data_IF_547087641557
#
_entry.id   IF_547087641557
#
_cell.length_a   1.000
_cell.length_b   1.000
_cell.length_c   1.000
_cell.angle_alpha   90.00
_cell.angle_beta   90.00
_cell.angle_gamma   90.00
#
_symmetry.space_group_name_H-M   'P 1'
#
loop_
_entity.id
_entity.type
_entity.pdbx_description
1 polymer ?
#
# COMPACT_ATOMS: atom_id res chain seq x y z
N UNK A 1 3.46 -37.39 -54.28
CA UNK A 1 3.65 -37.60 -53.66
C UNK A 1 4.65 -37.12 -52.76
N UNK A 2 3.71 -35.49 -52.45
CA UNK A 2 2.67 -35.87 -51.37
C UNK A 2 2.55 -36.11 -49.58
N UNK A 3 2.55 -35.26 -49.03
CA UNK A 3 2.17 -34.81 -47.49
C UNK A 3 2.93 -36.38 -46.84
N UNK A 4 3.24 -35.51 -45.36
CA UNK A 4 2.78 -34.68 -44.51
C UNK A 4 1.38 -35.24 -43.90
N UNK A 5 1.70 -35.51 -42.23
CA UNK A 5 0.78 -35.31 -41.42
C UNK A 5 1.58 -35.77 -40.15
N UNK A 6 1.60 -34.19 -39.31
CA UNK A 6 0.97 -34.53 -37.97
C UNK A 6 1.67 -34.99 -37.10
N UNK A 7 2.28 -34.57 -35.59
CA UNK A 7 1.39 -33.48 -34.82
C UNK A 7 2.25 -32.89 -33.92
N UNK A 8 1.76 -31.53 -34.03
CA UNK A 8 2.34 -30.34 -33.28
C UNK A 8 1.39 -29.77 -32.10
N UNK A 9 1.51 -29.86 -30.94
CA UNK A 9 1.18 -29.28 -29.93
C UNK A 9 1.76 -29.56 -28.42
N UNK A 10 1.32 -28.60 -27.43
CA UNK A 10 2.41 -27.20 -27.10
C UNK A 10 3.25 -27.61 -25.48
N UNK A 11 4.45 -26.52 -25.42
CA UNK A 11 4.74 -26.34 -24.29
C UNK A 11 3.77 -25.52 -23.33
N UNK A 12 3.86 -26.27 -21.97
CA UNK A 12 3.70 -25.55 -20.77
C UNK A 12 4.52 -26.55 -19.14
N UNK A 13 5.05 -25.67 -18.30
CA UNK A 13 5.25 -24.38 -18.30
C UNK A 13 6.30 -24.46 -17.46
N UNK A 14 6.38 -22.80 -17.17
CA UNK A 14 8.07 -22.76 -16.35
C UNK A 14 7.44 -22.36 -14.94
N UNK A 15 8.21 -23.15 -14.14
CA UNK A 15 8.19 -22.89 -12.32
C UNK A 15 9.59 -21.92 -12.28
N UNK A 16 9.16 -20.77 -12.44
CA UNK A 16 9.90 -19.42 -12.06
C UNK A 16 10.15 -19.04 -10.95
N UNK A 17 10.59 -20.29 -10.16
CA UNK A 17 11.84 -20.04 -8.97
C UNK A 17 11.95 -18.69 -8.46
N UNK A 18 10.95 -18.06 -7.64
CA UNK A 18 11.52 -16.65 -7.59
C UNK A 18 12.52 -16.65 -6.55
N UNK A 19 13.84 -16.28 -7.20
CA UNK A 19 14.82 -15.91 -6.50
C UNK A 19 15.05 -14.80 -5.57
N UNK A 20 14.19 -15.09 -4.44
CA UNK A 20 14.40 -13.52 -3.43
C UNK A 20 14.40 -14.90 -2.38
N UNK A 21 15.32 -15.52 -2.25
CA UNK A 21 15.62 -16.46 -0.87
C UNK A 21 16.48 -15.29 -0.01
N UNK A 22 15.83 -14.77 0.52
CA UNK A 22 16.04 -13.62 1.96
C UNK A 22 16.73 -14.66 2.84
N UNK A 23 18.24 -14.02 3.10
CA UNK A 23 19.51 -15.03 3.64
C UNK A 23 18.81 -15.46 5.10
N UNK A 24 18.77 -17.05 4.39
CA UNK A 24 18.38 -17.63 5.48
C UNK A 24 18.87 -17.59 7.21
N UNK A 25 18.03 -16.85 7.89
CA UNK A 25 18.22 -17.14 9.25
C UNK A 25 17.54 -18.47 9.41
N UNK A 26 18.14 -19.43 9.75
CA UNK A 26 17.55 -20.77 9.66
C UNK A 26 16.99 -21.18 10.81
N UNK A 27 15.98 -20.89 11.42
CA UNK A 27 14.96 -20.65 12.60
C UNK A 27 14.77 -21.90 13.27
N UNK A 28 14.75 -23.22 12.45
CA UNK A 28 14.60 -24.68 13.13
C UNK A 28 13.28 -24.60 13.34
N UNK A 29 12.62 -25.31 14.62
CA UNK A 29 11.66 -25.67 14.96
C UNK A 29 11.21 -24.75 15.85
N UNK A 30 11.60 -23.79 16.33
CA UNK A 30 11.95 -22.99 17.45
C UNK A 30 10.96 -21.12 17.52
N UNK A 31 10.85 -21.37 16.51
CA UNK A 31 10.51 -19.72 16.07
C UNK A 31 8.97 -19.94 15.90
N UNK A 32 8.32 -19.35 17.21
CA UNK A 32 7.00 -19.29 17.31
C UNK A 32 6.57 -18.16 16.37
N UNK A 33 5.07 -18.30 15.46
CA UNK A 33 4.92 -17.43 14.88
C UNK A 33 4.53 -15.83 15.29
N UNK A 34 4.45 -15.57 16.25
CA UNK A 34 4.63 -14.39 16.96
C UNK A 34 6.21 -13.81 16.88
N UNK A 35 6.79 -14.60 17.07
CA UNK A 35 8.44 -14.22 16.82
C UNK A 35 8.69 -13.81 15.21
N UNK A 36 8.30 -14.42 14.10
CA UNK A 36 7.89 -14.54 12.88
C UNK A 36 7.49 -12.96 12.58
N UNK A 37 6.05 -12.72 13.37
CA UNK A 37 5.73 -11.32 12.87
C UNK A 37 6.67 -10.53 13.41
N UNK A 38 6.92 -10.45 14.60
CA UNK A 38 7.59 -9.52 15.21
C UNK A 38 9.18 -9.07 14.01
N UNK A 39 9.98 -9.92 13.79
CA UNK A 39 10.85 -10.33 12.77
C UNK A 39 10.60 -9.27 11.48
N UNK A 40 9.27 -9.77 10.64
CA UNK A 40 8.78 -9.06 9.80
C UNK A 40 8.52 -7.65 9.70
N UNK A 41 7.89 -7.30 11.31
CA UNK A 41 7.46 -5.91 11.23
C UNK A 41 9.20 -5.14 11.67
N UNK A 42 9.88 -6.04 12.47
CA UNK A 42 11.32 -5.36 12.40
C UNK A 42 11.74 -5.05 10.91
N UNK A 43 10.98 -5.65 10.36
CA UNK A 43 12.45 -5.77 8.73
C UNK A 43 11.28 -4.72 7.80
N UNK A 44 10.55 -4.40 7.95
CA UNK A 44 9.64 -3.27 7.09
C UNK A 44 10.29 -1.97 6.83
N UNK A 45 9.70 -1.83 5.62
CA UNK A 45 10.61 -0.64 5.23
C UNK A 45 9.43 0.48 5.89
N UNK A 46 10.21 1.52 6.54
CA UNK A 46 9.85 2.97 6.63
C UNK A 46 8.17 2.48 6.87
N UNK A 47 7.93 1.90 7.94
CA UNK A 47 6.93 1.20 8.48
C UNK A 47 5.73 2.75 8.82
N UNK A 48 4.37 2.49 7.82
CA UNK A 48 3.57 3.72 8.54
C UNK A 48 3.07 3.57 9.67
N UNK A 49 3.33 4.78 10.89
CA UNK A 49 2.40 4.98 12.38
C UNK A 49 1.00 4.47 12.61
N UNK A 50 0.78 3.98 11.64
CA UNK A 50 -0.35 3.14 12.03
C UNK A 50 -0.23 1.38 12.03
N UNK A 51 0.90 1.23 11.89
CA UNK A 51 1.27 -0.02 11.28
C UNK A 51 1.79 -0.32 12.83
N UNK A 52 1.12 -2.33 13.50
CA UNK A 52 2.72 -2.12 14.64
C UNK A 52 4.44 -2.25 14.34
N UNK A 53 4.24 -2.32 13.07
CA UNK A 53 6.23 -2.27 12.97
C UNK A 53 6.53 -0.72 12.86
N UNK A 54 5.84 0.31 13.28
CA UNK A 54 6.33 1.66 13.72
C UNK A 54 6.66 1.39 14.77
N UNK A 55 5.85 0.87 15.73
CA UNK A 55 6.12 0.71 17.41
C UNK A 55 7.00 -0.66 17.53
N UNK A 56 7.39 -1.82 17.00
CA UNK A 56 8.23 -2.48 16.78
C UNK A 56 9.20 -1.67 16.68
N UNK A 57 9.53 -1.31 15.59
CA UNK A 57 11.19 -0.61 15.02
C UNK A 57 11.48 0.71 16.48
N UNK A 58 10.66 1.51 16.75
CA UNK A 58 11.25 2.66 17.75
C UNK A 58 11.37 2.26 18.87
N UNK A 59 10.41 1.19 19.64
CA UNK A 59 10.94 0.17 20.47
C UNK A 59 12.77 -0.68 20.91
N UNK A 60 13.03 -0.75 19.47
CA UNK A 60 13.89 -1.21 19.17
C UNK A 60 15.44 0.14 18.95
N UNK A 61 14.78 0.77 18.32
CA UNK A 61 15.71 2.03 18.39
C UNK A 61 16.09 2.72 19.63
N UNK A 62 14.75 3.07 20.29
CA UNK A 62 14.59 3.59 21.68
C UNK A 62 16.00 2.09 22.73
N UNK A 63 16.04 1.17 22.26
CA UNK A 63 16.51 0.44 22.92
C UNK A 63 18.32 0.39 22.89
N UNK A 64 18.28 0.43 21.40
CA UNK A 64 19.73 0.32 20.84
C UNK A 64 20.32 1.29 21.05
N UNK A 65 19.92 3.03 21.27
CA UNK A 65 20.56 4.02 21.75
C UNK A 65 20.71 4.78 23.42
N UNK A 66 20.70 3.52 23.93
CA UNK A 66 20.31 3.83 25.53
C UNK A 66 21.73 3.56 26.32
N UNK A 67 22.44 4.94 25.83
CA UNK A 67 24.23 5.19 26.20
C UNK A 67 24.16 3.78 27.68
N UNK A 68 23.47 3.90 28.32
CA UNK A 68 23.71 3.14 30.30
C UNK A 68 23.22 1.97 29.89
N UNK A 69 22.20 1.28 29.17
CA UNK A 69 21.70 -0.07 29.14
C UNK A 69 21.46 -0.57 27.64
N UNK A 70 22.86 -1.00 27.19
CA UNK A 70 22.16 -1.55 25.46
C UNK A 70 21.53 -2.94 26.01
N UNK A 71 20.06 -2.58 26.43
CA UNK A 71 19.34 -3.81 26.55
C UNK A 71 19.26 -5.16 25.77
N UNK A 72 19.77 -4.67 23.95
CA UNK A 72 20.14 -5.72 23.07
C UNK A 72 20.95 -5.53 22.35
N UNK A 73 22.15 -6.63 22.58
CA UNK A 73 23.28 -6.72 21.93
C UNK A 73 22.90 -7.28 20.44
N UNK A 74 21.93 -8.21 20.09
CA UNK A 74 21.80 -8.42 18.61
C UNK A 74 20.47 -8.36 18.66
N UNK A 75 19.92 -8.15 17.27
CA UNK A 75 18.25 -8.23 16.60
C UNK A 75 17.74 -9.69 17.19
N UNK A 76 18.46 -10.45 17.36
CA UNK A 76 17.74 -11.71 17.91
C UNK A 76 17.20 -11.73 19.38
N UNK A 77 18.37 -11.56 20.29
CA UNK A 77 17.79 -10.77 21.53
C UNK A 77 16.40 -9.86 21.57
N UNK A 78 16.29 -9.21 21.09
CA UNK A 78 15.34 -8.43 21.03
C UNK A 78 13.77 -9.24 20.45
N UNK A 79 14.25 -9.97 19.79
CA UNK A 79 12.75 -11.01 19.04
C UNK A 79 12.63 -11.70 20.74
N UNK A 80 13.12 -12.11 21.11
CA UNK A 80 12.74 -12.63 22.09
C UNK A 80 12.54 -12.07 23.51
N UNK A 81 13.02 -11.01 23.99
CA UNK A 81 13.13 -10.51 24.56
C UNK A 81 11.60 -9.57 24.97
N UNK A 82 11.22 -9.38 23.20
CA UNK A 82 10.02 -8.11 22.89
C UNK A 82 8.59 -8.33 23.92
N UNK A 83 8.30 -9.24 24.02
CA UNK A 83 6.64 -9.95 24.53
C UNK A 83 7.29 -9.31 26.15
N UNK A 84 7.95 -9.32 26.63
CA UNK A 84 8.69 -9.46 28.06
C UNK A 84 8.87 -8.15 28.61
N UNK A 85 8.71 -7.00 27.65
CA UNK A 85 9.27 -5.65 27.63
C UNK A 85 7.97 -5.18 27.78
N UNK A 86 8.43 -3.99 29.35
CA UNK A 86 7.57 -3.43 30.31
C UNK A 86 7.11 -2.24 29.33
N UNK A 87 5.78 -1.63 29.50
CA UNK A 87 5.81 -0.26 29.09
C UNK A 87 6.57 0.99 29.56
N UNK A 88 6.57 0.89 30.85
CA UNK A 88 7.57 2.16 31.22
C UNK A 88 9.13 2.26 30.82
N UNK A 89 9.32 1.23 30.16
CA UNK A 89 10.99 1.42 29.20
C UNK A 89 10.89 2.19 28.24
N UNK A 90 9.75 2.73 27.49
CA UNK A 90 9.76 3.39 26.47
C UNK A 90 8.53 4.56 26.76
N UNK A 91 7.71 4.75 27.76
CA UNK A 91 6.60 5.76 28.90
C UNK A 91 7.31 7.19 28.31
N UNK A 92 6.49 7.32 27.77
CA UNK A 92 7.12 9.42 27.19
C UNK A 92 7.55 9.47 25.87
N UNK A 93 8.05 8.29 25.39
CA UNK A 93 8.93 8.40 24.30
C UNK A 93 7.89 7.92 22.98
N UNK A 94 7.10 6.86 22.91
CA UNK A 94 6.03 6.27 21.81
C UNK A 94 5.01 6.38 23.12
N UNK A 95 3.47 6.61 21.96
CA UNK A 95 1.84 6.24 22.55
C UNK A 95 1.29 5.56 21.45
N UNK A 96 0.06 5.24 22.00
CA UNK A 96 -0.74 5.25 20.80
C UNK A 96 -1.89 6.34 20.92
N UNK A 97 -2.09 7.21 19.70
CA UNK A 97 -3.31 8.19 19.47
C UNK A 97 -4.87 7.44 19.45
N UNK A 98 -5.49 7.47 20.42
CA UNK A 98 -7.08 6.88 20.23
C UNK A 98 -7.68 7.77 19.19
N UNK A 99 -7.31 9.31 18.78
CA UNK A 99 -8.23 10.51 18.14
C UNK A 99 -7.65 9.75 16.72
N UNK A 100 -6.45 9.56 16.60
CA UNK A 100 -5.64 9.03 15.32
C UNK A 100 -5.64 7.80 15.00
N UNK A 101 -6.27 6.97 15.27
CA UNK A 101 -6.24 5.65 15.43
C UNK A 101 -4.21 5.27 14.81
N UNK A 102 -3.34 5.95 15.73
CA UNK A 102 -1.94 5.47 15.55
C UNK A 102 -1.10 5.36 16.17
N UNK A 103 0.11 5.47 16.00
CA UNK A 103 1.31 5.59 16.99
C UNK A 103 1.65 7.01 16.75
N UNK A 104 2.48 7.54 18.35
CA UNK A 104 2.65 8.88 18.43
C UNK A 104 4.26 9.03 18.52
N UNK A 105 4.76 9.73 18.53
CA UNK A 105 6.08 10.11 19.61
C UNK A 105 5.66 11.09 20.53
N UNK A 106 4.65 11.16 20.44
CA UNK A 106 4.50 12.37 21.30
C UNK A 106 3.92 11.45 22.98
N UNK A 107 3.83 12.09 23.96
CA UNK A 107 3.78 11.44 25.27
C UNK A 107 2.33 11.35 25.42
N UNK A 108 1.74 10.14 25.97
CA UNK A 108 0.78 9.64 25.68
C UNK A 108 0.77 8.46 26.51
N UNK A 109 -1.11 7.66 26.17
CA UNK A 109 -0.97 6.40 26.54
C UNK A 109 -0.38 5.32 25.84
N UNK A 110 0.69 4.66 26.71
CA UNK A 110 1.57 3.83 26.39
C UNK A 110 0.61 2.13 26.25
N UNK A 111 1.12 1.29 25.13
CA UNK A 111 0.86 -0.05 24.91
C UNK A 111 1.58 -0.76 25.20
N UNK A 112 1.17 -2.23 26.45
CA UNK A 112 2.31 -3.00 26.37
C UNK A 112 2.82 -3.86 25.32
N UNK A 113 4.07 -4.22 25.17
CA UNK A 113 4.98 -4.74 24.02
C UNK A 113 4.18 -5.93 23.61
N UNK A 114 2.98 -7.17 24.86
CA UNK A 114 2.78 -8.05 24.69
C UNK A 114 1.66 -7.96 23.78
N UNK A 115 0.86 -6.76 23.24
CA UNK A 115 -0.17 -6.12 23.21
C UNK A 115 0.43 -5.97 21.44
N UNK A 116 1.61 -5.06 21.09
CA UNK A 116 2.00 -4.94 20.03
C UNK A 116 2.30 -6.21 19.20
N UNK A 117 3.10 -7.07 20.02
CA UNK A 117 2.77 -8.60 19.67
C UNK A 117 1.67 -9.36 18.72
N UNK A 118 0.77 -9.20 19.56
CA UNK A 118 -0.32 -9.34 18.85
C UNK A 118 -1.35 -8.76 17.93
N UNK A 119 -1.05 -7.77 17.65
CA UNK A 119 -1.41 -6.83 16.43
C UNK A 119 -0.04 -7.44 15.27
N UNK A 120 0.85 -6.95 15.70
CA UNK A 120 1.34 -7.80 14.54
C UNK A 120 1.65 -8.85 14.50
N UNK A 121 1.06 -9.85 15.01
CA UNK A 121 0.83 -11.10 14.69
C UNK A 121 -0.80 -11.28 14.23
N UNK A 122 -1.41 -10.78 14.12
CA UNK A 122 -2.83 -10.55 13.76
C UNK A 122 -2.60 -9.68 12.08
N UNK A 123 -1.48 -9.30 11.61
CA UNK A 123 -1.13 -8.40 11.05
C UNK A 123 -0.68 -9.56 9.86
N UNK A 124 0.17 -10.05 10.47
CA UNK A 124 0.85 -11.31 9.68
C UNK A 124 0.01 -12.50 8.97
N UNK A 125 -0.40 -13.15 10.23
CA UNK A 125 -1.71 -13.98 9.75
C UNK A 125 -2.23 -13.67 8.53
N UNK A 126 -2.94 -12.36 8.47
CA UNK A 126 -3.82 -11.88 7.66
C UNK A 126 -2.88 -11.33 6.37
N UNK A 127 -1.45 -11.53 5.99
CA UNK A 127 -1.02 -11.41 5.13
C UNK A 127 -0.72 -9.60 4.99
N UNK A 128 -1.55 -8.81 5.51
CA UNK A 128 -1.14 -7.13 6.25
C UNK A 128 0.02 -7.10 5.42
N UNK A 129 0.38 -5.83 4.63
CA UNK A 129 1.82 -5.37 4.47
C UNK A 129 2.16 -4.04 5.48
N UNK A 130 2.99 -4.78 6.67
CA UNK A 130 3.87 -3.67 7.21
C UNK A 130 4.23 -2.41 7.44
N UNK A 131 4.79 -2.09 6.19
CA UNK A 131 4.99 -1.02 5.94
C UNK A 131 3.34 0.28 5.07
N UNK A 132 2.65 -0.46 4.96
CA UNK A 132 1.83 0.05 4.27
C UNK A 132 0.43 0.58 5.84
N UNK A 133 -0.56 1.56 5.65
CA UNK A 133 -1.47 1.70 6.26
C UNK A 133 -2.40 0.48 5.62
N UNK A 134 -2.34 -0.42 6.51
CA UNK A 134 -3.02 -1.11 6.54
C UNK A 134 -4.45 -1.50 7.27
N UNK A 135 -5.62 -1.46 7.17
CA UNK A 135 -6.82 -1.30 7.99
C UNK A 135 -7.10 -2.69 8.68
N UNK A 136 -6.91 -1.80 10.06
CA UNK A 136 -7.14 -3.29 10.93
C UNK A 136 -8.77 -3.11 11.41
N UNK A 137 -9.85 -4.56 10.93
CA UNK A 137 -11.11 -4.10 11.19
C UNK A 137 -11.23 -4.50 12.79
N UNK A 138 -10.76 -4.71 13.49
CA UNK A 138 -10.90 -4.27 14.80
C UNK A 138 -10.81 -3.15 15.57
N UNK A 139 -10.09 -1.89 14.75
CA UNK A 139 -9.87 -0.75 15.24
C UNK A 139 -10.67 0.35 14.17
N UNK A 140 -11.71 0.86 15.25
CA UNK A 140 -12.32 2.38 14.60
C UNK A 140 -11.39 3.62 14.05
N UNK A 141 -11.55 3.71 12.43
CA UNK A 141 -10.66 4.76 12.26
C UNK A 141 -11.61 5.92 12.21
N UNK A 142 -11.08 7.45 12.30
CA UNK A 142 -11.88 8.63 12.43
C UNK A 142 -11.98 8.78 11.14
N UNK A 143 -11.79 8.51 9.84
CA UNK A 143 -12.61 8.44 8.78
C UNK A 143 -13.70 7.37 8.63
N UNK A 144 -13.89 6.12 9.48
CA UNK A 144 -15.33 5.72 9.27
C UNK A 144 -16.48 6.46 9.77
N UNK A 145 -16.26 7.59 10.18
CA UNK A 145 -17.28 8.70 10.88
C UNK A 145 -18.03 9.32 10.18
N UNK A 146 -16.92 9.87 9.08
CA UNK A 146 -16.64 10.73 8.21
C UNK A 146 -17.90 10.15 6.64
N UNK A 147 -17.62 9.23 6.45
CA UNK A 147 -18.07 8.73 5.20
C UNK A 147 -19.14 6.82 5.49
N UNK A 148 -20.12 7.27 6.09
CA UNK A 148 -21.04 6.45 6.21
C UNK A 148 -22.29 6.32 5.03
N UNK A 149 -22.10 5.53 3.95
CA UNK A 149 -22.36 3.79 4.29
C UNK A 149 -21.05 3.12 4.38
N UNK A 150 -21.03 2.08 5.55
CA UNK A 150 -19.71 1.43 5.92
C UNK A 150 -19.52 -0.10 5.40
N UNK A 151 -18.01 0.06 5.10
CA UNK A 151 -18.01 -1.64 4.61
C UNK A 151 -15.75 -1.20 4.27
N UNK A 152 -15.24 -1.83 4.81
CA UNK A 152 -13.56 -2.20 5.05
C UNK A 152 -13.32 -2.77 3.51
N UNK A 153 -14.70 -3.31 2.88
CA UNK A 153 -14.29 -3.23 1.62
C UNK A 153 -14.22 -1.83 0.20
N UNK A 154 -14.69 -0.60 0.86
CA UNK A 154 -14.99 0.51 0.27
C UNK A 154 -13.88 1.68 0.94
N UNK A 155 -13.09 1.09 1.28
CA UNK A 155 -11.58 1.57 2.51
C UNK A 155 -10.79 1.20 1.38
N UNK A 156 -10.93 0.04 1.28
CA UNK A 156 -9.64 -1.25 0.40
C UNK A 156 -10.21 -0.71 -1.12
N UNK A 157 -10.97 -0.76 -1.42
CA UNK A 157 -11.89 -0.33 -3.10
C UNK A 157 -10.78 1.39 -3.34
N UNK A 158 -11.40 2.14 -2.08
CA UNK A 158 -10.76 3.60 -2.20
C UNK A 158 -9.10 4.01 -2.79
N UNK A 159 -8.54 3.08 -1.49
CA UNK A 159 -7.24 2.68 -1.58
C UNK A 159 -6.43 2.53 -3.08
N UNK A 160 -7.02 1.28 -3.14
CA UNK A 160 -6.44 0.63 -4.64
C UNK A 160 -7.14 1.70 -6.11
N UNK A 161 -7.82 2.48 -5.46
CA UNK A 161 -8.47 3.56 -6.89
C UNK A 161 -7.80 4.71 -6.75
N UNK A 162 -7.04 5.52 -5.75
CA UNK A 162 -6.85 6.68 -5.62
C UNK A 162 -4.78 6.67 -5.96
N UNK A 163 -4.92 7.46 -6.86
CA UNK A 163 -3.59 7.50 -7.35
C UNK A 163 -2.33 7.91 -6.77
N UNK A 164 -0.84 6.86 -6.03
CA UNK A 164 0.07 7.81 -5.99
C UNK A 164 0.53 8.79 -6.48
N UNK A 165 1.75 9.67 -5.74
CA UNK A 165 2.51 10.35 -6.66
C UNK A 165 3.23 10.15 -7.69
N UNK A 166 3.54 8.79 -7.69
CA UNK A 166 4.36 8.64 -9.33
C UNK A 166 3.31 7.41 -10.04
N UNK A 167 2.32 7.90 -9.35
CA UNK A 167 0.82 6.95 -10.57
C UNK A 167 0.20 7.75 -10.86
N UNK A 168 -0.35 7.26 -11.99
CA UNK A 168 -1.76 7.14 -12.47
C UNK A 168 -2.73 6.17 -12.63
N UNK A 169 -4.18 6.59 -13.07
CA UNK A 169 -4.96 5.82 -13.40
C UNK A 169 -5.36 5.64 -14.82
N UNK A 170 -5.72 5.03 -15.29
CA UNK A 170 -5.90 5.14 -16.40
C UNK A 170 -6.94 4.51 -17.27
N UNK A 171 -7.97 4.66 -17.73
CA UNK A 171 -9.01 4.43 -18.36
C UNK A 171 -9.04 4.08 -19.88
N UNK A 172 -9.01 2.98 -20.22
CA UNK A 172 -9.35 2.70 -21.85
C UNK A 172 -10.69 3.20 -22.08
N UNK A 173 -10.66 3.80 -23.51
CA UNK A 173 -12.22 3.60 -24.17
C UNK A 173 -11.76 3.48 -25.23
N UNK A 174 -13.12 3.33 -26.09
CA UNK A 174 -13.12 2.81 -27.51
C UNK A 174 -14.43 4.46 -27.95
N UNK A 175 -13.60 5.07 -28.85
CA UNK A 175 -14.85 5.87 -29.68
C UNK A 175 -15.44 5.25 -30.85
N UNK A 176 -16.57 4.90 -30.89
CA UNK A 176 -17.36 3.48 -31.81
C UNK A 176 -17.89 4.73 -32.83
N UNK A 177 -17.47 6.15 -32.80
CA UNK A 177 -18.11 6.57 -34.15
C UNK A 177 -16.58 7.09 -35.32
N UNK A 178 -15.70 7.36 -34.08
CA UNK A 178 -14.07 7.05 -35.18
C UNK A 178 -13.37 6.20 -35.69
N UNK A 179 -14.03 4.70 -34.73
CA UNK A 179 -13.41 3.38 -34.73
C UNK A 179 -11.49 4.03 -33.58
N UNK A 180 -11.51 4.97 -32.62
CA UNK A 180 -10.06 5.27 -31.99
C UNK A 180 -10.53 4.94 -30.71
N UNK A 181 -9.28 4.40 -30.22
CA UNK A 181 -8.95 3.97 -28.69
C UNK A 181 -8.24 5.21 -28.27
N UNK A 182 -8.82 5.68 -27.47
CA UNK A 182 -8.79 6.82 -26.26
C UNK A 182 -8.33 6.03 -25.04
N UNK A 183 -7.72 7.23 -23.74
CA UNK A 183 -7.09 6.93 -22.78
C UNK A 183 -7.68 8.19 -22.05
N UNK A 184 -8.52 7.98 -20.16
CA UNK A 184 -8.70 8.99 -19.74
C UNK A 184 -7.37 8.47 -18.55
N UNK A 185 -6.40 10.14 -18.25
CA UNK A 185 -5.79 9.58 -16.96
C UNK A 185 -5.94 10.69 -15.71
N UNK A 186 -5.60 9.90 -14.86
CA UNK A 186 -6.05 10.43 -13.65
C UNK A 186 -4.62 10.21 -13.06
N UNK A 187 -4.70 11.62 -12.07
CA UNK A 187 -3.05 11.78 -11.33
C UNK A 187 -3.04 12.83 -10.20
N UNK A 188 -2.29 12.82 -9.23
CA UNK A 188 -1.90 13.80 -8.48
C UNK A 188 -1.43 15.18 -9.11
N UNK A 189 -1.89 16.35 -8.29
CA UNK A 189 -0.61 16.99 -9.24
C UNK A 189 0.68 17.41 -8.18
N UNK A 190 1.35 17.79 -8.84
CA UNK A 190 2.62 18.23 -8.16
C UNK A 190 2.38 19.33 -7.33
N UNK A 191 1.75 20.35 -7.92
CA UNK A 191 1.53 22.06 -7.81
C UNK A 191 0.49 21.91 -6.27
N UNK A 192 -0.08 21.34 -6.59
CA UNK A 192 -1.19 21.48 -5.34
C UNK A 192 -1.79 20.29 -4.74
N UNK A 193 -2.55 19.81 -3.83
CA UNK A 193 -3.12 19.17 -3.25
C UNK A 193 -4.38 18.06 -3.88
N UNK A 194 -4.88 18.85 -5.34
CA UNK A 194 -5.77 18.10 -6.35
C UNK A 194 -5.52 17.27 -7.02
N UNK A 195 -6.14 16.70 -8.03
CA UNK A 195 -6.20 15.59 -8.74
C UNK A 195 -6.32 16.18 -10.08
N UNK A 196 -5.40 15.54 -11.32
CA UNK A 196 -6.00 15.74 -12.48
C UNK A 196 -6.19 14.78 -13.48
N UNK A 197 -7.82 15.12 -14.22
CA UNK A 197 -8.07 14.35 -15.24
C UNK A 197 -7.36 15.04 -16.86
N UNK A 198 -6.82 14.12 -17.54
CA UNK A 198 -7.02 14.12 -18.79
C UNK A 198 -6.98 13.19 -20.05
N UNK A 199 -7.47 13.64 -20.69
CA UNK A 199 -8.52 12.57 -21.72
C UNK A 199 -7.49 13.10 -23.48
N UNK A 200 -6.98 11.78 -23.75
CA UNK A 200 -6.81 11.80 -25.35
C UNK A 200 -7.05 10.80 -26.07
N UNK A 201 -6.25 10.41 -27.62
CA UNK A 201 -6.34 9.09 -27.95
C UNK A 201 -5.17 8.93 -28.30
N UNK A 202 -4.61 7.76 -28.40
CA UNK A 202 -3.76 7.20 -29.09
C UNK A 202 -2.62 7.19 -30.23
N UNK A 203 -3.79 7.57 -31.02
CA UNK A 203 -3.20 7.62 -32.46
C UNK A 203 -3.30 8.98 -32.53
N UNK A 204 -3.33 9.89 -31.84
CA UNK A 204 -3.59 11.09 -32.28
C UNK A 204 -2.23 12.29 -30.87
N UNK A 205 -1.24 12.45 -31.49
CA UNK A 205 -0.90 13.22 -30.36
C UNK A 205 -0.99 14.39 -30.02
N UNK A 206 -2.13 15.15 -30.63
CA UNK A 206 -2.22 16.50 -30.39
C UNK A 206 -3.69 16.20 -29.75
N UNK A 207 -3.95 15.16 -29.74
CA UNK A 207 -5.30 15.38 -28.85
C UNK A 207 -4.74 14.97 -27.48
N UNK A 208 -3.62 14.54 -26.84
CA UNK A 208 -2.83 14.58 -25.45
C UNK A 208 -3.67 15.77 -25.10
N UNK A 209 -4.20 16.28 -23.85
CA UNK A 209 -4.47 16.85 -23.24
C UNK A 209 -6.12 17.66 -23.35
N UNK A 210 -6.76 16.83 -24.67
CA UNK A 210 -8.34 17.17 -24.52
C UNK A 210 -8.91 17.77 -23.83
N UNK A 211 -8.67 17.51 -22.72
CA UNK A 211 -9.77 17.68 -21.57
C UNK A 211 -8.86 17.81 -20.70
N UNK A 212 -8.71 18.77 -19.58
CA UNK A 212 -7.43 19.08 -18.52
C UNK A 212 -8.79 19.57 -17.06
N UNK A 213 -9.00 18.93 -16.28
CA UNK A 213 -9.59 19.40 -15.39
C UNK A 213 -8.91 19.06 -13.84
N UNK A 214 -9.04 20.45 -12.90
CA UNK A 214 -8.21 20.20 -11.85
C UNK A 214 -9.53 20.14 -10.50
N UNK A 215 -9.52 18.87 -9.87
CA UNK A 215 -10.17 19.29 -8.56
C UNK A 215 -9.91 18.20 -7.16
N UNK A 216 -10.64 18.17 -6.26
CA UNK A 216 -10.45 16.97 -5.58
C UNK A 216 -10.90 15.29 -5.87
N UNK A 217 -10.07 14.67 -5.60
CA UNK A 217 -10.35 13.17 -6.09
C UNK A 217 -11.87 12.82 -6.39
N UNK A 218 -12.41 12.75 -5.38
CA UNK A 218 -13.87 12.41 -4.98
C UNK A 218 -14.66 12.75 -6.47
N UNK A 219 -14.71 13.99 -6.01
CA UNK A 219 -15.22 15.24 -7.40
C UNK A 219 -14.96 14.64 -8.75
N UNK A 220 -13.39 14.87 -9.08
CA UNK A 220 -12.93 14.73 -10.40
C UNK A 220 -13.84 12.70 -10.77
N UNK A 221 -13.00 11.47 -9.76
CA UNK A 221 -13.56 10.40 -9.96
C UNK A 221 -15.31 10.17 -10.15
N UNK A 222 -16.07 10.56 -9.00
CA UNK A 222 -17.32 10.62 -8.68
C UNK A 222 -18.02 10.77 -9.73
N UNK A 223 -17.97 11.98 -10.04
CA UNK A 223 -18.61 12.71 -11.01
C UNK A 223 -18.23 13.13 -12.31
N UNK A 224 -16.75 13.96 -12.35
CA UNK A 224 -16.08 14.68 -13.32
C UNK A 224 -15.75 13.43 -14.76
N UNK A 225 -14.78 12.43 -14.34
CA UNK A 225 -14.38 11.32 -15.12
C UNK A 225 -15.71 10.64 -16.00
N UNK A 226 -16.86 10.19 -15.15
CA UNK A 226 -18.03 9.28 -15.54
C UNK A 226 -18.93 10.20 -17.07
N UNK A 227 -18.65 11.51 -16.83
CA UNK A 227 -19.16 12.36 -17.16
C UNK A 227 -18.17 12.70 -18.47
N UNK A 228 -16.94 12.86 -18.52
CA UNK A 228 -16.51 12.98 -20.12
C UNK A 228 -16.18 11.37 -20.62
N UNK A 229 -16.70 10.78 -19.94
CA UNK A 229 -16.68 9.02 -20.38
C UNK A 229 -17.67 8.86 -20.77
N UNK A 230 -19.00 9.47 -21.02
CA UNK A 230 -20.27 8.57 -20.84
C UNK A 230 -20.77 8.43 -22.57
N UNK A 231 -20.28 8.99 -23.16
CA UNK A 231 -20.77 9.17 -24.83
C UNK A 231 -19.52 7.62 -25.04
N UNK A 232 -18.30 7.17 -24.17
CA UNK A 232 -17.48 5.99 -25.05
C UNK A 232 -17.97 5.04 -23.94
N UNK A 233 -17.35 3.66 -24.83
CA UNK A 233 -17.04 2.48 -23.97
C UNK A 233 -15.76 2.54 -23.57
N UNK A 234 -15.93 2.33 -22.22
CA UNK A 234 -14.34 2.41 -21.10
C UNK A 234 -14.59 0.72 -21.47
N UNK A 235 -13.67 0.26 -22.03
CA UNK A 235 -13.00 -1.07 -21.84
C UNK A 235 -11.83 -1.23 -20.38
N UNK A 236 -11.28 -0.42 -20.31
CA UNK A 236 -10.48 -1.67 -18.78
C UNK A 236 -9.83 -0.28 -18.00
N UNK A 237 -10.19 0.06 -16.70
CA UNK A 237 -9.23 0.52 -15.96
C UNK A 237 -7.77 -0.09 -14.98
N UNK A 238 -6.74 0.85 -15.23
CA UNK A 238 -5.15 0.13 -14.87
C UNK A 238 -4.76 1.43 -14.36
N UNK A 239 -3.79 0.90 -12.96
CA UNK A 239 -3.04 1.76 -12.35
C UNK A 239 -1.28 1.56 -13.22
N UNK A 240 -0.53 2.68 -13.72
CA UNK A 240 0.40 3.05 -14.55
C UNK A 240 1.25 3.62 -13.33
N UNK A 241 2.66 3.52 -13.65
CA UNK A 241 3.50 4.56 -13.04
C UNK A 241 3.37 5.79 -14.38
N UNK A 242 4.12 7.03 -13.36
CA UNK A 242 3.53 8.10 -13.93
C UNK A 242 4.14 8.64 -15.18
N UNK A 243 5.21 7.75 -15.39
CA UNK A 243 6.09 7.68 -16.05
C UNK A 243 5.35 7.30 -17.85
N UNK A 244 4.03 6.46 -17.46
CA UNK A 244 3.24 6.61 -18.74
C UNK A 244 2.75 7.15 -18.95
N UNK A 245 2.28 8.41 -18.36
CA UNK A 245 1.55 9.86 -18.72
C UNK A 245 1.85 10.19 -20.00
N UNK A 246 1.32 10.33 -20.96
CA UNK A 246 0.98 10.60 -22.52
C UNK A 246 1.04 12.25 -22.64
N UNK A 247 0.19 13.10 -22.44
CA UNK A 247 1.01 14.15 -21.66
C UNK A 247 2.31 14.70 -21.52
N UNK A 248 2.83 15.95 -20.90
CA UNK A 248 3.70 16.32 -20.70
C UNK A 248 3.58 16.23 -18.85
N UNK A 249 4.58 15.97 -17.89
CA UNK A 249 4.42 16.54 -16.56
C UNK A 249 4.67 18.44 -16.21
N UNK A 250 4.30 19.24 -15.54
CA UNK A 250 4.53 19.93 -14.94
C UNK A 250 5.52 19.59 -13.76
#
# INVERSE_FOLDING_TARGET
MDLARSAFRPSIGVEMKSKHTLAAVNWGDSAGIEMIAIDEALSAYKPNPRSPAFAVQKIFQIKSNDDDEQVFLAREDFLVMFPLLKGDVYEGQMSWDAAGSCWSLSPGPTVPALRIQEDAMRWYLNGWDMSRHTRDSEFGYPEDREFAPSGEGIDRLFHALLPHEDELTRRLFVDHQNERVGYCDVYKSKNTDMYVAELGFFNDRRTHRLQRITQPFWELEGFTVPSMLKQYKVLSYRVHHIFALRGEME
#
